data_IF_447713780890
#
_entry.id   IF_447713780890
#
_cell.length_a   1.000
_cell.length_b   1.000
_cell.length_c   1.000
_cell.angle_alpha   90.00
_cell.angle_beta   90.00
_cell.angle_gamma   90.00
#
_symmetry.space_group_name_H-M   'P 1'
#
loop_
_entity.id
_entity.type
_entity.pdbx_description
1 polymer ?
#
# COMPACT_ATOMS: atom_id res chain seq x y z
N UNK A 1 -2.48 -54.70 52.72
CA UNK A 1 -3.78 -55.36 52.99
C UNK A 1 -5.15 -54.39 52.72
N UNK A 2 -5.33 -54.13 51.67
CA UNK A 2 -6.96 -53.42 51.33
C UNK A 2 -6.64 -52.96 49.84
N UNK A 3 -6.74 -54.27 49.19
CA UNK A 3 -7.39 -53.75 47.70
C UNK A 3 -8.82 -53.35 47.46
N UNK A 4 -9.15 -52.14 47.27
CA UNK A 4 -10.11 -51.67 46.12
C UNK A 4 -10.24 -50.95 44.81
N UNK A 5 -10.34 -51.93 44.01
CA UNK A 5 -10.72 -51.79 42.67
C UNK A 5 -11.32 -50.48 41.75
N UNK A 6 -10.64 -49.36 41.62
CA UNK A 6 -12.06 -48.68 40.56
C UNK A 6 -12.25 -49.48 39.79
N UNK A 7 -14.05 -48.87 39.82
CA UNK A 7 -14.90 -49.02 38.83
C UNK A 7 -14.89 -47.66 37.85
N UNK A 8 -15.58 -48.26 36.78
CA UNK A 8 -16.01 -47.32 35.49
C UNK A 8 -17.20 -46.94 36.02
N UNK A 9 -17.32 -45.54 35.78
CA UNK A 9 -18.54 -44.56 35.39
C UNK A 9 -18.53 -44.27 34.32
N UNK A 10 -18.88 -44.66 32.96
CA UNK A 10 -19.38 -43.83 32.01
C UNK A 10 -20.24 -42.79 32.30
N UNK A 11 -19.61 -41.76 32.41
CA UNK A 11 -20.74 -40.40 32.03
C UNK A 11 -20.53 -39.78 30.62
N UNK A 12 -21.52 -40.52 30.11
CA UNK A 12 -21.91 -40.22 28.60
C UNK A 12 -22.09 -38.33 28.92
N UNK A 13 -21.26 -37.37 28.61
CA UNK A 13 -21.80 -36.45 28.84
C UNK A 13 -21.94 -35.65 27.09
N UNK A 14 -23.26 -36.13 26.42
CA UNK A 14 -23.71 -35.32 25.67
C UNK A 14 -22.70 -34.60 24.45
N UNK A 15 -23.20 -35.44 23.15
CA UNK A 15 -22.99 -34.65 22.08
C UNK A 15 -23.92 -33.12 21.80
N UNK A 16 -22.57 -32.75 21.95
CA UNK A 16 -22.60 -31.23 21.18
C UNK A 16 -22.10 -31.43 19.75
N UNK A 17 -23.10 -31.48 18.39
CA UNK A 17 -22.81 -31.08 17.38
C UNK A 17 -22.14 -29.72 17.02
N UNK A 18 -20.84 -30.05 16.75
CA UNK A 18 -19.73 -29.12 16.86
C UNK A 18 -19.66 -29.13 15.12
N UNK A 19 -21.04 -27.80 14.78
CA UNK A 19 -21.05 -27.58 13.68
C UNK A 19 -19.83 -28.20 12.34
N UNK A 20 -20.19 -29.23 11.50
CA UNK A 20 -18.49 -29.67 11.01
C UNK A 20 -18.29 -28.70 9.49
N UNK A 21 -18.32 -27.57 9.96
CA UNK A 21 -17.79 -26.52 8.81
C UNK A 21 -16.50 -26.08 9.29
N UNK A 22 -15.30 -26.31 8.40
CA UNK A 22 -14.00 -26.07 8.34
C UNK A 22 -13.99 -24.53 8.91
N UNK A 23 -14.47 -23.41 8.35
CA UNK A 23 -14.35 -22.00 8.39
C UNK A 23 -15.11 -21.89 9.81
N UNK A 24 -15.96 -22.38 10.47
CA UNK A 24 -16.31 -22.02 11.91
C UNK A 24 -14.94 -22.67 13.00
N UNK A 25 -13.87 -23.92 12.88
CA UNK A 25 -12.98 -23.69 13.28
C UNK A 25 -12.01 -22.40 12.61
N UNK A 26 -11.59 -22.08 11.91
CA UNK A 26 -10.79 -20.95 11.57
C UNK A 26 -11.69 -19.56 12.23
N UNK A 27 -12.99 -19.30 12.01
CA UNK A 27 -13.43 -18.30 13.02
C UNK A 27 -13.30 -18.51 14.60
N UNK A 28 -13.29 -19.32 14.81
CA UNK A 28 -13.15 -19.39 16.63
C UNK A 28 -11.62 -19.52 16.26
N UNK A 29 -10.32 -19.92 16.20
CA UNK A 29 -9.20 -19.97 16.22
C UNK A 29 -8.38 -18.64 16.04
N UNK A 30 -9.27 -17.60 14.89
CA UNK A 30 -9.02 -16.38 15.08
C UNK A 30 -9.65 -15.31 15.69
N UNK A 31 -10.58 -15.53 16.43
CA UNK A 31 -11.70 -14.13 16.85
C UNK A 31 -10.69 -13.63 18.26
N UNK A 32 -9.98 -14.01 18.65
CA UNK A 32 -9.10 -13.47 19.37
C UNK A 32 -8.26 -11.93 18.48
N UNK A 33 -7.39 -12.60 17.58
CA UNK A 33 -7.13 -11.36 16.78
C UNK A 33 -7.64 -10.79 16.04
N UNK A 34 -8.74 -10.87 15.47
CA UNK A 34 -9.61 -10.27 14.58
C UNK A 34 -10.15 -9.24 15.57
N UNK A 35 -10.95 -9.34 16.96
CA UNK A 35 -10.96 -8.20 17.65
C UNK A 35 -10.16 -7.08 18.04
N UNK A 36 -8.99 -7.79 18.01
CA UNK A 36 -7.96 -6.53 18.22
C UNK A 36 -7.68 -5.48 17.38
N UNK A 37 -7.88 -6.27 15.69
CA UNK A 37 -7.53 -5.49 14.79
C UNK A 37 -8.85 -4.60 13.89
N UNK A 38 -9.95 -5.56 13.94
CA UNK A 38 -11.07 -5.08 13.62
C UNK A 38 -12.21 -4.54 14.16
N UNK A 39 -12.83 -3.38 14.41
CA UNK A 39 -13.91 -2.92 14.82
C UNK A 39 -15.06 -3.75 15.11
N UNK A 40 -16.14 -3.71 16.24
CA UNK A 40 -17.47 -4.63 16.05
C UNK A 40 -18.40 -4.42 14.31
N UNK A 41 -18.12 -3.30 13.75
CA UNK A 41 -18.64 -3.49 12.48
C UNK A 41 -18.18 -3.69 11.33
N UNK A 42 -16.72 -3.96 11.47
CA UNK A 42 -16.00 -4.60 10.47
C UNK A 42 -16.18 -5.94 10.66
N UNK A 43 -15.84 -6.76 12.12
CA UNK A 43 -16.15 -8.14 12.64
C UNK A 43 -17.44 -8.66 11.85
N UNK A 44 -18.13 -7.64 12.46
CA UNK A 44 -19.88 -8.25 11.89
C UNK A 44 -20.02 -8.32 10.03
N UNK A 45 -19.73 -7.09 8.71
CA UNK A 45 -18.85 -7.57 7.75
C UNK A 45 -18.38 -8.76 7.28
N UNK A 46 -17.64 -9.00 8.27
CA UNK A 46 -16.15 -10.12 7.92
C UNK A 46 -16.76 -11.77 8.34
N UNK A 47 -17.53 -11.60 9.27
CA UNK A 47 -18.12 -12.92 9.62
C UNK A 47 -19.93 -13.27 8.69
N UNK A 48 -20.23 -12.08 8.16
CA UNK A 48 -21.27 -12.23 6.82
C UNK A 48 -20.78 -12.86 5.59
N UNK A 49 -19.64 -12.38 5.55
CA UNK A 49 -18.89 -12.57 4.07
C UNK A 49 -18.45 -14.39 4.22
N UNK A 50 -17.64 -14.88 5.74
CA UNK A 50 -16.90 -16.11 5.89
C UNK A 50 -18.37 -17.40 5.80
N UNK A 51 -19.62 -16.62 6.36
CA UNK A 51 -20.81 -17.16 6.28
C UNK A 51 -21.03 -17.79 4.61
N UNK A 52 -20.73 -17.07 3.31
CA UNK A 52 -21.39 -17.31 2.47
C UNK A 52 -20.49 -18.43 1.76
N UNK A 53 -19.31 -18.89 2.07
CA UNK A 53 -17.84 -19.52 1.93
C UNK A 53 -18.70 -20.62 1.84
N UNK A 54 -18.96 -21.53 1.15
CA UNK A 54 -19.99 -22.83 0.44
C UNK A 54 -19.20 -24.30 1.45
N UNK A 55 -20.22 -25.18 1.91
CA UNK A 55 -19.89 -26.39 2.40
C UNK A 55 -19.26 -27.56 1.66
N UNK A 56 -19.70 -26.99 0.56
CA UNK A 56 -19.00 -28.07 -0.38
C UNK A 56 -17.34 -28.16 -0.72
N UNK A 57 -16.86 -26.98 -0.77
CA UNK A 57 -15.27 -26.46 -0.48
C UNK A 57 -13.88 -27.48 0.14
N UNK A 58 -13.50 -27.70 -0.62
CA UNK A 58 -12.21 -28.74 0.35
C UNK A 58 -11.41 -27.57 0.91
N UNK A 59 -10.88 -28.01 2.26
CA UNK A 59 -10.57 -27.26 2.94
C UNK A 59 -9.22 -26.31 2.57
N UNK A 60 -8.75 -26.47 1.38
CA UNK A 60 -7.29 -25.38 0.79
C UNK A 60 -8.38 -24.22 0.09
N UNK A 61 -9.44 -24.40 -0.54
CA UNK A 61 -9.92 -23.78 -0.75
C UNK A 61 -10.99 -22.72 -0.16
N UNK A 62 -11.34 -22.95 1.09
CA UNK A 62 -11.90 -22.55 2.48
C UNK A 62 -10.61 -21.42 3.00
N UNK A 63 -9.75 -22.41 3.03
CA UNK A 63 -8.54 -20.88 3.68
C UNK A 63 -8.05 -20.25 2.54
N UNK A 64 -7.94 -20.46 1.06
CA UNK A 64 -7.83 -19.21 0.47
C UNK A 64 -8.83 -18.17 0.49
N UNK A 65 -9.98 -18.73 -0.03
CA UNK A 65 -11.27 -17.75 -0.08
C UNK A 65 -11.23 -16.96 1.31
N UNK A 66 -10.97 -17.62 2.73
CA UNK A 66 -10.88 -16.81 4.20
C UNK A 66 -9.80 -15.74 4.06
N UNK A 67 -8.93 -16.38 3.64
CA UNK A 67 -7.54 -15.35 3.22
C UNK A 67 -7.81 -14.04 2.96
N UNK A 68 -8.32 -14.69 1.16
CA UNK A 68 -8.92 -13.25 0.57
C UNK A 68 -9.44 -12.18 0.67
N UNK A 69 -10.83 -12.91 1.89
CA UNK A 69 -11.94 -11.93 2.56
C UNK A 69 -10.92 -11.20 3.67
N UNK A 70 -10.53 -11.71 4.32
CA UNK A 70 -9.45 -10.86 5.31
C UNK A 70 -8.35 -9.92 4.26
N UNK A 71 -7.42 -10.35 3.77
CA UNK A 71 -6.82 -9.32 3.17
C UNK A 71 -7.67 -8.22 2.10
N UNK A 72 -8.43 -8.31 2.08
CA UNK A 72 -9.30 -7.15 0.83
C UNK A 72 -9.79 -6.25 2.10
N UNK A 73 -10.59 -7.05 3.44
CA UNK A 73 -10.46 -6.31 4.53
C UNK A 73 -9.84 -5.40 5.07
N UNK A 74 -8.75 -5.68 5.39
CA UNK A 74 -7.65 -5.31 5.44
C UNK A 74 -7.33 -4.13 5.04
N UNK A 75 -6.99 -4.29 3.74
CA UNK A 75 -6.79 -3.55 2.58
C UNK A 75 -7.37 -2.31 3.18
N UNK A 76 -9.02 -2.81 2.95
CA UNK A 76 -10.00 -1.83 2.58
C UNK A 76 -10.26 -1.08 4.36
N UNK A 77 -9.89 -1.49 4.96
CA UNK A 77 -9.70 -0.53 6.33
C UNK A 77 -8.80 0.79 5.92
N UNK A 78 -7.25 0.13 5.67
CA UNK A 78 -6.19 0.60 5.83
C UNK A 78 -6.32 1.79 4.52
N UNK A 79 -7.00 1.39 3.66
CA UNK A 79 -7.36 2.74 2.30
C UNK A 79 -8.62 3.74 2.74
N UNK A 80 -9.32 3.23 3.84
CA UNK A 80 -9.98 4.25 4.70
C UNK A 80 -9.72 4.98 5.48
N UNK A 81 -8.65 4.84 6.29
CA UNK A 81 -7.75 5.34 7.08
C UNK A 81 -6.00 6.58 6.40
N UNK A 82 -5.84 5.99 5.44
CA UNK A 82 -4.64 6.67 4.89
C UNK A 82 -5.33 7.76 3.60
N UNK A 83 -6.71 7.30 3.05
CA UNK A 83 -7.10 7.94 1.98
C UNK A 83 -8.19 9.44 2.15
N UNK A 84 -7.39 10.02 3.24
CA UNK A 84 -8.49 10.85 3.71
C UNK A 84 -9.40 12.30 2.86
N UNK A 85 -8.24 12.44 1.65
CA UNK A 85 -9.13 13.10 0.50
C UNK A 85 -9.33 12.50 -0.61
N UNK A 86 -9.74 11.74 -0.78
CA UNK A 86 -10.54 10.59 -1.89
C UNK A 86 -11.29 11.50 -2.31
N UNK A 87 -11.23 11.19 -3.59
CA UNK A 87 -12.65 11.70 -4.33
C UNK A 87 -13.32 10.96 -5.23
N UNK A 88 -14.55 10.67 -4.96
CA UNK A 88 -15.30 9.92 -5.91
C UNK A 88 -15.39 10.18 -7.33
N UNK A 89 -15.41 11.14 -8.19
CA UNK A 89 -15.41 11.56 -9.24
C UNK A 89 -14.02 11.01 -10.01
N UNK A 90 -12.83 11.35 -9.46
CA UNK A 90 -11.59 11.26 -9.76
C UNK A 90 -11.52 9.97 -10.04
N UNK A 91 -11.88 9.09 -9.05
CA UNK A 91 -11.48 7.65 -9.21
C UNK A 91 -12.68 6.63 -9.94
N UNK A 92 -13.95 7.10 -10.16
CA UNK A 92 -15.10 7.16 -10.91
C UNK A 92 -14.22 7.17 -12.78
N UNK A 93 -13.55 8.17 -12.79
CA UNK A 93 -13.15 8.38 -14.29
C UNK A 93 -12.25 7.52 -14.51
N UNK A 94 -10.99 6.89 -13.53
CA UNK A 94 -9.84 6.58 -13.72
C UNK A 94 -10.31 4.72 -13.88
N UNK A 95 -11.50 4.34 -13.40
CA UNK A 95 -11.79 3.04 -12.82
C UNK A 95 -12.95 2.71 -14.02
N UNK A 96 -13.41 4.29 -14.67
CA UNK A 96 -14.09 3.87 -16.22
C UNK A 96 -13.77 3.10 -17.37
N UNK A 97 -14.71 2.20 -17.81
CA UNK A 97 -13.90 0.88 -18.88
C UNK A 97 -13.72 1.00 -19.80
N UNK A 98 -14.80 2.49 -20.53
CA UNK A 98 -14.99 2.86 -21.68
C UNK A 98 -13.81 3.45 -22.54
N UNK A 99 -12.62 3.87 -21.96
CA UNK A 99 -11.01 3.78 -22.11
C UNK A 99 -10.12 3.41 -21.07
N UNK A 100 -9.43 3.01 -22.07
CA UNK A 100 -8.14 2.51 -21.65
C UNK A 100 -7.22 3.60 -21.13
N UNK A 101 -6.84 4.69 -21.86
CA UNK A 101 -5.85 5.81 -21.78
C UNK A 101 -6.81 6.93 -21.02
N UNK A 102 -6.59 7.43 -19.59
CA UNK A 102 -6.40 8.87 -18.96
C UNK A 102 -6.31 9.66 -18.82
N UNK A 103 -6.20 10.79 -18.79
CA UNK A 103 -5.04 11.84 -18.77
C UNK A 103 -5.94 12.99 -17.69
N UNK A 104 -4.89 13.35 -16.91
CA UNK A 104 -5.92 13.52 -15.39
C UNK A 104 -4.82 15.20 -15.82
N UNK A 105 -5.16 16.48 -16.45
CA UNK A 105 -4.55 17.53 -15.86
C UNK A 105 -4.63 18.64 -14.70
N UNK A 106 -3.64 19.07 -14.42
CA UNK A 106 -3.42 19.59 -13.44
C UNK A 106 -1.94 19.48 -12.37
N UNK A 107 -1.66 19.84 -11.04
CA UNK A 107 -0.86 19.81 -10.70
C UNK A 107 -0.52 18.18 -9.51
N UNK A 108 0.33 17.03 -10.09
CA UNK A 108 0.43 15.46 -9.85
C UNK A 108 0.31 15.32 -8.27
N UNK A 109 0.67 16.47 -7.14
CA UNK A 109 0.51 16.07 -5.92
C UNK A 109 -1.05 16.11 -5.22
N UNK A 110 -1.75 17.04 -5.70
CA UNK A 110 -2.97 17.15 -5.74
C UNK A 110 -4.10 16.12 -6.14
N UNK A 111 -3.58 15.56 -7.35
CA UNK A 111 -4.14 14.32 -7.89
C UNK A 111 -4.20 12.99 -7.15
N UNK A 112 -2.45 12.49 -6.66
CA UNK A 112 -2.30 11.62 -5.65
C UNK A 112 -3.32 11.82 -4.59
N UNK A 113 -2.84 12.75 -3.69
CA UNK A 113 -3.99 12.62 -2.88
C UNK A 113 -5.23 12.67 -2.60
N UNK A 114 -5.80 12.34 -4.09
CA UNK A 114 -7.20 12.32 -4.31
C UNK A 114 -7.43 10.39 -4.56
N UNK A 115 -6.39 9.91 -4.90
CA UNK A 115 -6.20 8.66 -5.09
C UNK A 115 -6.32 7.79 -4.01
N UNK A 116 -6.94 6.68 -4.16
CA UNK A 116 -7.01 5.52 -2.96
C UNK A 116 -5.26 4.99 -3.39
N UNK A 117 -4.91 4.93 -1.58
CA UNK A 117 -3.65 3.93 -1.60
C UNK A 117 -3.98 2.61 -2.17
N UNK A 118 -2.56 2.22 -2.31
CA UNK A 118 -2.65 0.38 -2.99
C UNK A 118 -3.18 0.86 -3.89
N UNK A 119 -3.55 1.83 -4.96
CA UNK A 119 -4.38 1.19 -6.38
C UNK A 119 -3.79 1.58 -7.58
N UNK A 120 -2.64 1.39 -7.57
CA UNK A 120 -1.82 1.86 -8.88
C UNK A 120 -0.86 0.52 -8.64
N UNK A 121 -0.48 -0.27 -10.05
CA UNK A 121 0.16 -1.55 -10.43
C UNK A 121 1.77 -1.19 -10.55
N UNK A 122 1.67 0.01 -11.18
CA UNK A 122 3.11 0.51 -11.72
C UNK A 122 3.31 1.88 -11.97
N UNK A 123 4.35 2.69 -11.84
CA UNK A 123 4.23 3.83 -12.22
C UNK A 123 6.24 4.63 -12.82
N UNK A 124 6.31 4.69 -13.88
CA UNK A 124 6.75 5.44 -14.59
C UNK A 124 7.10 6.66 -14.86
N UNK A 125 8.10 7.07 -14.11
CA UNK A 125 8.51 9.13 -14.30
C UNK A 125 9.96 9.50 -14.93
N UNK A 126 9.69 10.93 -14.98
CA UNK A 126 11.44 11.31 -15.31
C UNK A 126 10.67 12.91 -14.56
N UNK A 127 11.44 13.20 -13.15
CA UNK A 127 10.71 14.24 -12.27
C UNK A 127 11.02 15.72 -13.29
N UNK A 128 10.54 16.90 -12.90
CA UNK A 128 10.87 18.07 -13.38
C UNK A 128 12.39 18.36 -12.77
N UNK A 129 13.90 17.90 -13.34
CA UNK A 129 14.55 18.50 -12.96
C UNK A 129 15.31 19.69 -11.55
N UNK A 130 15.31 19.73 -11.00
CA UNK A 130 15.82 21.19 -10.26
C UNK A 130 16.41 22.22 -11.45
N UNK A 131 15.40 23.51 -11.22
CA UNK A 131 15.75 24.55 -12.35
C UNK A 131 16.32 24.22 -13.83
N UNK A 132 16.15 22.87 -14.43
CA UNK A 132 16.87 22.48 -15.71
C UNK A 132 15.90 23.31 -16.68
N UNK A 133 14.90 23.66 -16.25
CA UNK A 133 13.78 23.79 -17.54
C UNK A 133 12.98 25.35 -17.02
N UNK A 134 12.36 25.67 -18.36
CA UNK A 134 11.64 27.32 -17.49
C UNK A 134 10.44 26.80 -16.57
N UNK A 135 9.86 25.45 -16.99
CA UNK A 135 8.70 25.27 -15.63
C UNK A 135 8.63 24.64 -14.56
N UNK A 136 10.48 24.95 -14.11
CA UNK A 136 10.66 23.98 -13.14
C UNK A 136 11.58 24.74 -12.40
N UNK A 137 10.93 25.98 -11.65
CA UNK A 137 11.20 26.78 -10.77
C UNK A 137 11.30 26.44 -9.11
N UNK A 138 12.55 26.48 -8.35
CA UNK A 138 12.30 26.51 -7.28
C UNK A 138 13.76 27.15 -6.46
N UNK A 139 12.91 27.83 -5.29
CA UNK A 139 14.31 29.03 -5.03
C UNK A 139 15.33 28.41 -4.42
N UNK A 140 15.87 27.15 -4.04
CA UNK A 140 16.49 26.39 -3.56
C UNK A 140 16.34 25.09 -3.55
N UNK A 141 17.78 24.16 -3.14
CA UNK A 141 17.95 22.48 -3.62
C UNK A 141 16.93 22.00 -2.21
N UNK A 142 17.04 22.50 -1.62
CA UNK A 142 15.85 22.10 -0.36
C UNK A 142 14.95 21.90 -0.28
N UNK A 143 14.04 23.42 -0.90
CA UNK A 143 12.40 23.25 -1.42
C UNK A 143 12.30 22.55 -2.72
N UNK A 144 12.94 22.49 -3.64
CA UNK A 144 12.66 21.28 -4.45
C UNK A 144 12.80 19.75 -4.06
N UNK A 145 13.78 19.56 -3.12
CA UNK A 145 13.52 18.15 -2.75
C UNK A 145 12.71 18.06 -1.38
N UNK A 146 12.08 18.77 -0.35
CA UNK A 146 11.07 18.69 -0.18
C UNK A 146 9.88 18.62 -0.84
N UNK A 147 9.24 18.99 -2.16
CA UNK A 147 8.68 19.37 -2.82
C UNK A 147 8.20 17.56 -3.38
N UNK A 148 9.84 17.38 -3.86
CA UNK A 148 9.43 15.88 -4.37
C UNK A 148 9.29 14.89 -3.35
N UNK A 149 9.64 15.00 -2.05
CA UNK A 149 9.53 13.92 -1.50
C UNK A 149 7.97 14.22 -0.77
N UNK A 150 7.17 14.95 -0.71
CA UNK A 150 5.59 15.43 -0.87
C UNK A 150 5.11 13.73 -1.82
N UNK A 151 5.62 14.53 -3.31
CA UNK A 151 4.87 13.72 -4.44
C UNK A 151 5.72 12.29 -3.78
N UNK A 152 6.63 11.83 -3.34
CA UNK A 152 7.67 10.34 -3.17
C UNK A 152 6.48 10.24 -2.55
N UNK A 153 6.36 10.13 -1.27
CA UNK A 153 5.30 10.32 0.07
C UNK A 153 4.00 9.53 -0.54
N UNK A 154 3.32 10.68 -1.11
CA UNK A 154 2.29 10.01 -1.99
C UNK A 154 1.66 9.14 -2.69
N UNK A 155 3.14 8.88 -4.05
CA UNK A 155 3.75 7.93 -4.86
C UNK A 155 3.50 6.22 -4.02
N UNK A 156 4.63 6.39 -2.90
CA UNK A 156 4.70 5.30 -2.02
C UNK A 156 2.74 5.06 -1.82
N UNK A 157 2.54 5.50 -1.10
CA UNK A 157 0.81 5.44 -0.21
C UNK A 157 0.41 4.89 -1.57
N UNK A 158 -0.06 5.43 -3.00
CA UNK A 158 -0.92 4.49 -4.06
C UNK A 158 -0.43 3.92 -4.94
N UNK A 159 0.62 3.29 -4.95
CA UNK A 159 1.40 2.37 -4.83
C UNK A 159 0.80 0.95 -4.20
N UNK A 160 0.76 -0.05 -5.38
CA UNK A 160 0.35 -1.62 -4.45
C UNK A 160 1.40 -1.92 -3.97
N UNK A 161 1.30 -2.49 -2.56
CA UNK A 161 2.40 -3.36 -2.27
C UNK A 161 2.96 -3.83 -3.51
N UNK A 162 4.53 -4.79 -2.96
CA UNK A 162 5.35 -5.36 -3.95
C UNK A 162 5.27 -4.53 -5.28
N UNK A 163 5.04 -3.37 -5.40
CA UNK A 163 5.66 -3.25 -7.13
C UNK A 163 6.47 -2.06 -7.04
N UNK A 164 6.54 -1.91 -8.59
CA UNK A 164 7.71 -1.01 -8.85
C UNK A 164 7.68 0.11 -9.61
N UNK A 165 7.95 1.24 -8.53
CA UNK A 165 8.40 3.04 -9.32
C UNK A 165 9.57 2.42 -9.94
N UNK A 166 9.48 3.42 -11.23
CA UNK A 166 10.71 3.23 -12.27
C UNK A 166 10.86 4.70 -12.31
N UNK A 167 11.98 5.46 -11.81
CA UNK A 167 11.83 6.83 -12.09
C UNK A 167 13.28 7.29 -12.45
N UNK A 168 13.35 7.80 -13.61
CA UNK A 168 14.56 8.65 -14.53
C UNK A 168 14.86 9.73 -14.15
N UNK A 169 16.28 9.94 -13.67
CA UNK A 169 16.63 11.02 -12.99
C UNK A 169 18.57 10.81 -13.40
N UNK A 170 18.31 12.16 -14.02
CA UNK A 170 20.17 12.41 -14.11
C UNK A 170 21.00 13.57 -13.39
N UNK A 171 22.07 13.88 -13.09
CA UNK A 171 22.74 14.89 -12.41
C UNK A 171 22.97 15.51 -13.31
N UNK A 172 22.78 16.94 -12.79
CA UNK A 172 22.67 18.61 -13.26
C UNK A 172 24.02 19.12 -12.67
N UNK A 173 24.62 20.19 -13.44
CA UNK A 173 25.23 21.26 -13.17
C UNK A 173 24.81 22.43 -12.60
N UNK A 174 24.38 23.00 -11.59
CA UNK A 174 23.88 24.01 -11.13
C UNK A 174 24.24 24.52 -10.06
N UNK A 175 23.62 26.17 -9.34
CA UNK A 175 23.59 26.39 -8.18
C UNK A 175 22.66 25.99 -7.33
N UNK A 176 23.12 25.08 -5.85
CA UNK A 176 22.31 24.85 -5.26
C UNK A 176 21.54 25.81 -4.41
N UNK A 177 21.96 27.21 -4.06
CA UNK A 177 21.21 28.24 -3.92
C UNK A 177 21.46 28.37 -2.03
N UNK A 178 21.90 27.75 -1.86
CA UNK A 178 21.67 26.94 -0.24
C UNK A 178 22.67 28.18 0.70
N UNK A 179 23.68 28.11 0.39
CA UNK A 179 24.46 29.77 0.45
C UNK A 179 25.22 30.65 -0.02
N UNK A 180 25.02 30.22 -1.47
CA UNK A 180 25.64 31.49 -2.13
C UNK A 180 24.86 31.27 -3.51
N UNK A 181 24.34 32.73 -4.02
CA UNK A 181 23.55 32.80 -4.75
C UNK A 181 24.43 33.15 -6.20
N UNK A 182 25.62 32.91 -5.96
CA UNK A 182 26.28 33.71 -7.28
C UNK A 182 26.54 32.68 -8.45
N UNK A 183 26.09 33.29 -9.67
CA UNK A 183 26.45 32.18 -11.01
C UNK A 183 27.77 31.97 -11.31
N UNK A 184 28.55 32.01 -10.73
CA UNK A 184 30.11 31.35 -11.28
C UNK A 184 30.20 30.70 -10.91
N UNK A 185 29.67 29.83 -9.39
CA UNK A 185 29.55 28.55 -8.98
C UNK A 185 28.55 27.39 -9.41
N UNK A 186 28.82 26.28 -11.02
CA UNK A 186 27.93 25.76 -11.38
C UNK A 186 28.60 24.14 -10.64
N UNK A 187 28.23 23.63 -9.55
CA UNK A 187 28.55 22.20 -8.80
C UNK A 187 27.11 21.23 -9.42
N UNK A 188 28.48 19.92 -9.45
CA UNK A 188 27.61 18.77 -9.86
C UNK A 188 26.46 18.68 -8.97
N UNK A 189 25.38 18.47 -9.11
CA UNK A 189 24.30 18.18 -8.21
C UNK A 189 24.05 16.69 -8.11
N UNK A 190 24.19 15.80 -7.50
CA UNK A 190 24.29 13.95 -7.60
C UNK A 190 22.47 14.09 -7.37
N UNK A 191 21.57 14.33 -7.94
CA UNK A 191 20.20 14.38 -7.69
C UNK A 191 19.60 12.78 -7.92
N UNK A 192 20.26 11.92 -8.48
CA UNK A 192 20.36 10.57 -8.21
C UNK A 192 20.65 10.04 -6.54
N UNK A 193 21.55 10.59 -6.22
CA UNK A 193 21.72 9.99 -5.02
C UNK A 193 20.66 10.27 -3.83
N UNK A 194 20.42 11.90 -4.05
CA UNK A 194 19.52 12.58 -2.76
C UNK A 194 18.19 11.68 -3.22
N UNK A 195 17.63 11.59 -4.53
CA UNK A 195 16.36 10.54 -4.56
C UNK A 195 16.69 9.46 -4.14
N UNK A 196 17.76 8.51 -4.32
CA UNK A 196 17.58 7.01 -3.59
C UNK A 196 17.49 7.17 -2.52
N UNK A 197 17.84 8.73 -1.82
CA UNK A 197 17.85 8.66 0.02
C UNK A 197 16.48 9.17 0.59
N UNK A 198 16.07 9.85 -0.17
CA UNK A 198 14.05 10.11 -0.13
C UNK A 198 13.50 8.81 -0.32
N UNK A 199 13.59 8.08 -1.19
CA UNK A 199 12.95 6.76 -1.47
C UNK A 199 12.73 6.12 -0.62
N UNK A 200 14.09 5.73 0.06
CA UNK A 200 13.99 4.60 1.35
C UNK A 200 13.85 5.24 2.12
N UNK A 201 13.53 6.71 2.29
CA UNK A 201 13.21 7.49 3.30
C UNK A 201 11.80 7.53 3.79
N UNK A 202 11.34 7.39 2.81
CA UNK A 202 9.58 7.35 2.57
C UNK A 202 8.94 5.66 2.27
N UNK A 203 10.29 4.88 2.80
CA UNK A 203 9.26 3.73 2.68
C UNK A 203 9.70 3.07 1.08
N UNK A 204 10.32 3.08 0.25
CA UNK A 204 10.59 2.25 -0.95
C UNK A 204 12.15 1.41 -0.42
N UNK A 205 12.18 0.43 -1.54
CA UNK A 205 14.03 0.05 -1.39
C UNK A 205 14.35 0.22 -2.75
N UNK A 206 15.40 0.68 -2.46
CA UNK A 206 16.07 0.72 -3.48
C UNK A 206 16.54 -0.68 -4.41
N UNK A 207 16.10 -1.23 -5.98
CA UNK A 207 16.20 -2.32 -6.06
C UNK A 207 17.93 -2.33 -7.43
N UNK A 208 17.64 -1.58 -8.13
CA UNK A 208 19.01 -1.97 -9.08
C UNK A 208 18.73 -0.43 -10.07
N UNK A 209 19.61 0.21 -10.81
CA UNK A 209 19.90 1.40 -11.49
C UNK A 209 20.39 1.31 -12.84
N UNK A 210 19.70 1.24 -13.74
CA UNK A 210 19.71 1.16 -15.48
C UNK A 210 20.56 2.52 -15.55
N UNK A 211 21.75 2.14 -16.58
CA UNK A 211 22.38 3.27 -16.78
C UNK A 211 21.83 3.44 -18.35
N UNK A 212 21.17 4.46 -18.50
CA UNK A 212 20.45 5.26 -20.02
C UNK A 212 22.12 6.48 -20.82
N UNK A 213 22.85 5.28 -21.51
CA UNK A 213 23.38 6.19 -21.97
C UNK A 213 22.91 6.73 -23.27
N UNK A 214 22.68 8.23 -23.08
CA UNK A 214 22.35 8.97 -24.30
C UNK A 214 22.89 9.23 -25.04
N UNK A 215 24.51 9.09 -25.35
CA UNK A 215 25.15 9.30 -26.10
C UNK A 215 26.30 10.66 -25.90
#
# INVERSE_FOLDING_TARGET
MGNKKQKSTVEKSENKTIDSKYTNKLKVENEFYLEKILDKKHLLKFNKKIEKIGDEKSTDEVIEEYSTIYEKMIKEKYQKESSKQYNHKINGFINDKESKLKIIWGNCLDVLKKLRSESIHHMVTSPPYYNAREYSTWPDLNSYLDDMREIIREAYRVLENHRVFVFNIGDIFDNDNLTVKSVWGKRRLPLAAYFIKIFEEEGFTFVDGFIWDKG
#
